data_IF_972373155765
#
_entry.id   IF_972373155765
#
_cell.length_a   1.000
_cell.length_b   1.000
_cell.length_c   1.000
_cell.angle_alpha   90.00
_cell.angle_beta   90.00
_cell.angle_gamma   90.00
#
_symmetry.space_group_name_H-M   'P 1'
#
loop_
_entity.id
_entity.type
_entity.pdbx_description
1 polymer ?
#
# COMPACT_ATOMS: atom_id res chain seq x y z
N UNK A 1 13.09 -0.04 1.09
CA UNK A 1 11.48 0.24 1.58
C UNK A 1 12.27 0.67 3.08
N UNK A 2 12.26 -0.37 3.58
CA UNK A 2 13.05 -0.27 5.06
C UNK A 2 13.41 0.83 5.71
N UNK A 3 14.15 1.27 4.69
CA UNK A 3 14.15 3.57 5.61
C UNK A 3 13.22 4.11 5.47
N UNK A 4 12.50 3.77 4.24
CA UNK A 4 11.29 4.89 3.88
C UNK A 4 9.75 4.35 4.21
N UNK A 5 9.82 3.12 4.87
CA UNK A 5 8.49 3.04 5.63
C UNK A 5 8.19 3.50 6.75
N UNK A 6 8.96 3.57 7.76
CA UNK A 6 9.12 4.23 8.77
C UNK A 6 8.66 5.70 8.60
N UNK A 7 9.31 6.58 7.47
CA UNK A 7 9.40 7.70 7.35
C UNK A 7 7.89 7.76 6.82
N UNK A 8 7.38 7.66 6.01
CA UNK A 8 6.06 7.31 5.47
C UNK A 8 5.00 6.92 6.81
N UNK A 9 4.87 6.22 7.64
CA UNK A 9 4.05 6.35 8.68
C UNK A 9 3.84 6.88 9.62
N UNK A 10 5.39 7.64 9.75
CA UNK A 10 5.55 8.84 10.36
C UNK A 10 4.61 10.25 10.04
N UNK A 11 5.16 10.45 8.77
CA UNK A 11 4.09 10.96 8.09
C UNK A 11 2.33 11.04 8.51
N UNK A 12 2.00 10.13 8.18
CA UNK A 12 0.32 9.90 8.60
C UNK A 12 0.36 9.79 9.84
N UNK A 13 1.12 9.32 10.86
CA UNK A 13 0.90 9.94 12.82
C UNK A 13 0.97 11.60 12.55
N UNK A 14 1.82 12.10 12.11
CA UNK A 14 2.48 13.56 12.30
C UNK A 14 0.42 14.27 11.47
N UNK A 15 0.83 14.09 10.40
CA UNK A 15 -0.77 14.53 9.57
C UNK A 15 -1.77 14.41 10.77
N UNK A 16 -2.02 12.71 11.39
CA UNK A 16 -3.42 12.92 12.15
C UNK A 16 -2.88 13.67 13.89
N UNK A 17 -1.76 14.28 14.30
CA UNK A 17 -1.51 14.95 15.40
C UNK A 17 -1.91 16.23 15.32
N UNK A 18 -2.09 16.94 13.56
CA UNK A 18 -2.18 18.02 13.26
C UNK A 18 -4.00 18.33 14.02
N UNK A 19 -4.85 17.23 14.49
CA UNK A 19 -6.05 17.10 14.12
C UNK A 19 -6.40 17.31 15.91
N UNK A 20 -7.09 17.76 16.35
CA UNK A 20 -7.63 17.28 18.04
C UNK A 20 -9.13 16.45 18.01
N UNK A 21 -9.47 16.58 19.09
CA UNK A 21 -10.97 15.92 19.44
C UNK A 21 -12.27 17.37 19.08
N UNK A 22 -13.48 16.89 18.33
CA UNK A 22 -13.11 15.84 17.55
C UNK A 22 -12.50 15.75 16.15
N UNK A 23 -11.95 14.44 16.25
CA UNK A 23 -11.55 14.29 14.01
C UNK A 23 -12.45 14.79 13.56
N UNK A 24 -12.01 15.08 11.91
CA UNK A 24 -12.98 15.29 11.43
C UNK A 24 -13.48 14.05 10.25
N UNK A 25 -14.09 13.74 9.83
CA UNK A 25 -14.81 12.48 8.96
C UNK A 25 -14.36 11.41 9.75
N UNK A 26 -14.45 11.42 11.02
CA UNK A 26 -14.62 10.02 11.90
C UNK A 26 -13.37 9.58 11.41
N UNK A 27 -12.38 9.99 10.98
CA UNK A 27 -10.68 8.95 10.71
C UNK A 27 -10.14 8.14 11.83
N UNK A 28 -9.80 7.18 11.55
CA UNK A 28 -9.10 6.65 12.35
C UNK A 28 -7.87 6.42 11.95
N UNK A 29 -6.69 6.83 12.89
CA UNK A 29 -5.17 6.79 12.75
C UNK A 29 -4.75 5.05 12.84
N UNK A 30 -5.33 4.56 13.34
CA UNK A 30 -4.91 3.07 13.82
C UNK A 30 -5.49 2.62 12.06
N UNK A 31 -5.98 2.79 11.35
CA UNK A 31 -6.90 1.89 10.22
C UNK A 31 -5.55 2.82 9.06
N UNK A 32 -5.19 3.80 9.19
CA UNK A 32 -4.52 4.48 8.55
C UNK A 32 -3.14 4.15 8.15
N UNK A 33 -2.83 3.83 9.51
CA UNK A 33 -1.13 3.30 9.98
C UNK A 33 -1.19 1.79 9.32
N UNK A 34 -2.10 0.91 9.65
CA UNK A 34 -2.67 -0.11 8.64
C UNK A 34 -2.82 0.12 7.48
N UNK A 35 -3.86 0.22 6.89
CA UNK A 35 -3.38 0.72 5.25
C UNK A 35 -2.47 0.95 4.55
N UNK A 36 -1.52 1.74 4.76
CA UNK A 36 -0.07 2.47 4.69
C UNK A 36 0.19 1.32 5.04
N UNK A 37 0.81 0.54 6.12
CA UNK A 37 1.71 -0.19 6.23
C UNK A 37 1.12 -1.28 5.06
N UNK A 38 0.38 -2.05 4.76
CA UNK A 38 0.04 -3.28 3.80
C UNK A 38 0.08 -2.54 2.27
N UNK A 39 0.63 -1.46 1.70
CA UNK A 39 0.38 -0.56 0.79
C UNK A 39 1.81 -0.33 0.43
N UNK A 40 2.57 -0.23 1.24
CA UNK A 40 4.40 -0.23 1.87
C UNK A 40 4.64 -1.65 1.43
N UNK A 41 4.34 -2.79 2.30
CA UNK A 41 4.54 -3.98 2.36
C UNK A 41 4.36 -5.09 0.96
N UNK A 42 3.34 -4.68 0.59
CA UNK A 42 3.20 -5.29 -1.13
C UNK A 42 3.69 -5.67 -1.89
N UNK A 43 4.91 -3.97 -1.85
CA UNK A 43 5.99 -3.67 -2.97
C UNK A 43 7.35 -4.66 -2.93
N UNK A 44 7.14 -5.14 -1.68
CA UNK A 44 8.71 -6.31 -1.98
C UNK A 44 8.03 -7.45 -2.58
N UNK A 45 6.88 -8.52 -2.91
CA UNK A 45 6.46 -8.88 -3.34
C UNK A 45 6.40 -8.63 -4.78
N UNK A 46 5.95 -7.54 -5.26
CA UNK A 46 6.07 -7.05 -6.83
C UNK A 46 7.34 -7.43 -7.41
N UNK A 47 8.52 -6.87 -6.29
CA UNK A 47 10.14 -6.76 -6.90
C UNK A 47 10.52 -8.66 -6.72
N UNK A 48 10.07 -9.26 -5.87
CA UNK A 48 10.91 -10.08 -5.65
C UNK A 48 10.92 -11.55 -6.52
N UNK A 49 9.88 -11.45 -7.42
CA UNK A 49 9.23 -12.66 -8.57
C UNK A 49 10.60 -12.60 -9.17
N UNK A 50 11.15 -11.07 -9.99
CA UNK A 50 12.07 -11.01 -10.68
C UNK A 50 13.62 -11.87 -10.61
N UNK A 51 13.73 -12.33 -9.40
CA UNK A 51 15.03 -13.03 -8.62
C UNK A 51 15.20 -14.14 -9.47
N UNK A 52 16.11 -13.96 -10.36
CA UNK A 52 16.69 -15.11 -10.71
C UNK A 52 16.05 -15.40 -12.42
N UNK A 53 15.26 -14.36 -12.28
CA UNK A 53 14.53 -14.27 -14.22
C UNK A 53 15.66 -13.60 -15.24
N UNK A 54 16.05 -14.37 -16.52
CA UNK A 54 16.33 -13.54 -17.48
C UNK A 54 15.80 -12.56 -17.84
N UNK A 55 17.35 -11.29 -17.66
CA UNK A 55 16.84 -10.07 -17.80
C UNK A 55 16.20 -9.35 -19.37
N UNK A 56 16.54 -10.05 -20.47
CA UNK A 56 15.59 -9.95 -21.73
C UNK A 56 14.21 -10.31 -22.33
N UNK A 57 13.41 -11.12 -20.97
CA UNK A 57 12.16 -11.34 -20.63
C UNK A 57 11.46 -10.66 -19.82
N UNK A 58 12.04 -9.36 -19.17
CA UNK A 58 11.22 -8.07 -18.41
C UNK A 58 11.81 -7.32 -19.68
N UNK A 59 11.81 -6.95 -20.22
CA UNK A 59 12.19 -5.60 -21.52
C UNK A 59 10.53 -5.65 -21.82
N UNK A 60 10.16 -6.81 -22.06
CA UNK A 60 8.76 -7.34 -22.36
C UNK A 60 8.16 -7.93 -21.81
N UNK A 61 7.96 -7.59 -20.45
CA UNK A 61 7.22 -8.40 -19.69
C UNK A 61 6.30 -7.91 -19.44
N UNK A 62 5.12 -7.85 -19.31
CA UNK A 62 3.44 -6.77 -18.75
C UNK A 62 2.73 -7.45 -17.73
N UNK A 63 3.16 -8.83 -17.10
CA UNK A 63 2.81 -8.93 -15.43
C UNK A 63 3.03 -7.58 -14.66
N UNK A 64 3.86 -6.79 -14.62
CA UNK A 64 3.86 -5.82 -13.77
C UNK A 64 2.85 -4.62 -14.01
N UNK A 65 2.29 -4.36 -14.74
CA UNK A 65 0.92 -3.64 -14.89
C UNK A 65 -0.21 -4.62 -14.68
N UNK A 66 -0.39 -5.82 -15.12
CA UNK A 66 -1.71 -6.82 -14.65
C UNK A 66 -1.54 -6.81 -13.23
N UNK A 67 -0.51 -7.16 -12.38
CA UNK A 67 -0.40 -6.96 -10.87
C UNK A 67 -1.09 -5.79 -10.22
N UNK A 68 -0.95 -5.14 -10.88
CA UNK A 68 -1.57 -3.59 -10.50
C UNK A 68 -3.00 -3.20 -10.46
N UNK A 69 -3.39 -4.25 -11.47
CA UNK A 69 -4.84 -3.66 -11.74
C UNK A 69 -5.41 -4.92 -10.72
N UNK A 70 -4.93 -6.00 -10.25
CA UNK A 70 -5.06 -7.35 -9.93
C UNK A 70 -5.24 -6.30 -8.18
N UNK A 71 -4.66 -5.67 -7.77
CA UNK A 71 -4.32 -4.99 -6.50
C UNK A 71 -5.43 -3.94 -6.63
N UNK A 72 -5.43 -3.24 -7.39
CA UNK A 72 -6.84 -2.39 -7.43
C UNK A 72 -8.32 -2.91 -7.37
N UNK A 73 -8.52 -4.31 -7.78
CA UNK A 73 -9.62 -5.20 -7.58
C UNK A 73 -9.59 -5.64 -6.03
N UNK A 74 -8.46 -5.94 -5.72
CA UNK A 74 -8.43 -6.57 -4.27
C UNK A 74 -9.02 -5.27 -3.40
N UNK A 75 -8.25 -4.15 -3.52
CA UNK A 75 -8.44 -2.85 -2.62
C UNK A 75 -10.11 -2.62 -2.85
N UNK A 76 -10.37 -2.90 -4.19
CA UNK A 76 -11.65 -2.44 -4.44
C UNK A 76 -12.72 -3.42 -3.34
N UNK A 77 -12.65 -4.63 -3.31
CA UNK A 77 -13.76 -5.70 -2.61
C UNK A 77 -13.11 -5.37 -1.37
N UNK A 78 -12.08 -5.58 -0.31
CA UNK A 78 -11.53 -4.99 0.88
C UNK A 78 -12.82 -3.82 0.91
N UNK A 79 -12.87 -2.60 0.50
CA UNK A 79 -13.83 -1.88 0.72
C UNK A 79 -15.08 -2.12 0.52
N UNK A 80 -15.77 -2.79 -0.35
CA UNK A 80 -17.27 -3.10 -0.34
C UNK A 80 -17.49 -4.21 0.53
N UNK A 81 -16.11 -4.63 0.62
CA UNK A 81 -16.76 -5.71 2.23
C UNK A 81 -17.08 -5.00 3.91
N UNK A 82 -16.14 -3.85 3.81
CA UNK A 82 -16.25 -3.16 5.12
C UNK A 82 -17.91 -2.22 4.87
N UNK A 83 -18.58 -2.02 3.90
CA UNK A 83 -19.59 -1.21 3.44
C UNK A 83 -20.80 -2.11 3.95
N UNK A 84 -20.48 -3.68 3.68
CA UNK A 84 -21.93 -4.56 3.92
C UNK A 84 -22.09 -4.80 5.02
#
# INVERSE_FOLDING_TARGET
MNELIPLALQLTQDGFALYGDPMPFDLSVEEFMTYSSDKGMRRFGTISSARGRPVGEIDLDYTPVQLEDTFAEEDQRALAAASA
#
